data_IF_778652654190
#
_entry.id   IF_778652654190
#
_cell.length_a   1.000
_cell.length_b   1.000
_cell.length_c   1.000
_cell.angle_alpha   90.00
_cell.angle_beta   90.00
_cell.angle_gamma   90.00
#
_symmetry.space_group_name_H-M   'P 1'
#
loop_
_entity.id
_entity.type
_entity.pdbx_description
1 polymer ?
#
# COMPACT_ATOMS: atom_id res chain seq x y z
N UNK A 1 -9.91 -20.38 -26.89
CA UNK A 1 -9.54 -19.43 -26.55
C UNK A 1 -8.70 -18.82 -27.77
N UNK A 2 -7.44 -19.42 -28.16
CA UNK A 2 -6.30 -19.13 -29.21
C UNK A 2 -7.28 -19.25 -30.43
N UNK A 3 -8.32 -20.32 -31.14
CA UNK A 3 -9.03 -20.02 -32.11
C UNK A 3 -9.71 -18.49 -32.16
N UNK A 4 -10.58 -18.50 -31.16
CA UNK A 4 -11.48 -17.13 -30.85
C UNK A 4 -10.32 -15.77 -31.05
N UNK A 5 -9.42 -16.04 -30.58
CA UNK A 5 -8.37 -14.35 -30.54
C UNK A 5 -8.43 -14.53 -32.35
N UNK A 6 -8.09 -15.79 -32.62
CA UNK A 6 -7.64 -15.64 -34.44
C UNK A 6 -8.50 -15.42 -35.14
N UNK A 7 -9.85 -15.51 -34.87
CA UNK A 7 -11.31 -15.54 -35.72
C UNK A 7 -11.54 -14.32 -35.70
N UNK A 8 -11.61 -13.32 -34.79
CA UNK A 8 -11.73 -12.31 -34.39
C UNK A 8 -10.83 -11.43 -35.44
N UNK A 9 -9.45 -11.75 -34.52
CA UNK A 9 -8.37 -10.54 -36.13
C UNK A 9 -8.75 -11.46 -37.43
N UNK A 10 -9.37 -12.38 -38.08
CA UNK A 10 -9.22 -12.71 -39.48
C UNK A 10 -10.49 -11.76 -39.37
N UNK A 11 -11.99 -11.50 -38.58
CA UNK A 11 -12.83 -10.79 -39.05
C UNK A 11 -12.60 -9.23 -38.75
N UNK A 12 -11.92 -8.96 -38.22
CA UNK A 12 -11.35 -7.28 -38.20
C UNK A 12 -10.11 -6.58 -38.93
N UNK A 13 -9.75 -7.51 -39.35
CA UNK A 13 -8.32 -7.11 -40.02
C UNK A 13 -7.37 -7.02 -39.26
N UNK A 14 -5.63 -6.81 -39.46
CA UNK A 14 -4.90 -6.27 -38.16
C UNK A 14 -5.32 -5.12 -38.30
N UNK A 15 -4.00 -4.46 -36.89
CA UNK A 15 -4.74 -2.95 -36.47
C UNK A 15 -3.88 -2.38 -37.51
N UNK A 16 -3.15 -2.69 -38.00
CA UNK A 16 -2.09 -1.47 -38.58
C UNK A 16 -2.26 -2.34 -40.55
N UNK A 17 -2.34 -1.31 -41.41
CA UNK A 17 -2.85 -1.75 -42.73
C UNK A 17 -1.65 -2.15 -43.56
N UNK A 18 -0.17 -2.40 -42.92
CA UNK A 18 0.31 -2.86 -43.78
C UNK A 18 1.06 -4.57 -43.38
N UNK A 19 0.13 -4.80 -42.24
CA UNK A 19 0.48 -6.62 -41.86
C UNK A 19 -0.84 -6.91 -42.28
N UNK A 20 -0.17 -8.26 -42.58
CA UNK A 20 -0.87 -9.12 -42.79
C UNK A 20 -1.47 -10.45 -41.57
N UNK A 21 -2.75 -10.85 -41.54
CA UNK A 21 -3.39 -11.93 -40.50
C UNK A 21 -2.44 -13.33 -40.70
N UNK A 22 -1.97 -13.38 -39.46
CA UNK A 22 -1.26 -14.78 -39.40
C UNK A 22 -2.18 -15.99 -40.36
N UNK A 23 -1.41 -17.27 -40.45
CA UNK A 23 -2.16 -18.22 -41.51
C UNK A 23 -3.21 -19.04 -40.67
N UNK A 24 -2.38 -18.99 -39.19
CA UNK A 24 -3.15 -19.96 -38.06
C UNK A 24 -3.03 -19.57 -36.88
N UNK A 25 -4.05 -19.84 -35.88
CA UNK A 25 -3.70 -19.28 -34.30
C UNK A 25 -2.59 -20.12 -34.32
N UNK A 26 -1.86 -20.80 -34.19
CA UNK A 26 -0.27 -21.28 -33.81
C UNK A 26 0.84 -20.17 -34.19
N UNK A 27 1.06 -19.93 -35.64
CA UNK A 27 1.34 -18.57 -35.90
C UNK A 27 1.21 -17.31 -35.13
N UNK A 28 -0.07 -17.14 -35.14
CA UNK A 28 -0.58 -15.97 -33.87
C UNK A 28 -0.23 -16.05 -32.95
N UNK A 29 0.26 -17.06 -32.13
CA UNK A 29 1.03 -17.44 -30.77
C UNK A 29 2.28 -17.65 -30.27
N UNK A 30 3.20 -17.68 -31.43
CA UNK A 30 4.38 -18.04 -31.89
C UNK A 30 5.47 -16.64 -32.36
N UNK A 31 4.42 -15.72 -32.73
CA UNK A 31 5.27 -14.40 -32.82
C UNK A 31 5.38 -13.86 -31.90
N UNK A 32 6.64 -13.32 -31.64
CA UNK A 32 7.01 -11.81 -30.50
C UNK A 32 6.00 -11.42 -30.76
N UNK A 33 5.60 -11.02 -28.96
CA UNK A 33 4.58 -10.47 -28.32
C UNK A 33 4.64 -9.32 -28.34
N UNK A 34 5.46 -8.06 -29.03
CA UNK A 34 5.31 -6.74 -29.17
C UNK A 34 5.13 -6.76 -30.75
N UNK A 35 5.09 -7.95 -31.60
CA UNK A 35 4.27 -7.84 -33.41
C UNK A 35 3.36 -8.24 -32.66
N UNK A 36 2.81 -9.52 -31.64
CA UNK A 36 1.57 -10.01 -31.77
C UNK A 36 0.41 -8.73 -30.84
N UNK A 37 1.22 -8.21 -30.08
CA UNK A 37 0.42 -7.06 -29.67
C UNK A 37 0.13 -6.00 -30.66
N UNK A 38 0.90 -5.20 -31.56
CA UNK A 38 0.76 -4.22 -32.33
C UNK A 38 0.09 -5.12 -33.83
N UNK A 39 -0.20 -6.59 -34.08
CA UNK A 39 -0.98 -6.81 -35.16
C UNK A 39 -2.20 -6.65 -34.16
N UNK A 40 -2.73 -7.31 -32.70
CA UNK A 40 -3.50 -7.54 -32.63
C UNK A 40 -4.27 -5.69 -31.91
N UNK A 41 -3.80 -5.00 -31.66
CA UNK A 41 -4.32 -3.83 -31.16
C UNK A 41 -3.62 -2.53 -31.54
N UNK A 42 -2.33 -2.50 -32.58
CA UNK A 42 -1.63 -1.32 -32.99
C UNK A 42 -0.78 -0.97 -32.00
N UNK A 43 -0.46 -0.12 -32.69
CA UNK A 43 1.54 0.91 -32.09
C UNK A 43 0.85 1.27 -30.57
N UNK A 44 1.79 1.27 -29.92
CA UNK A 44 1.80 1.41 -27.91
C UNK A 44 1.14 2.80 -28.02
N UNK A 45 1.64 3.63 -28.78
CA UNK A 45 1.39 5.24 -28.45
C UNK A 45 -0.16 5.31 -29.33
N UNK A 46 -1.02 4.82 -29.26
CA UNK A 46 -2.40 4.84 -29.98
C UNK A 46 -3.21 3.93 -29.05
N UNK A 47 -3.38 5.15 -27.80
CA UNK A 47 -4.03 4.43 -26.58
C UNK A 47 -5.60 4.10 -26.90
N UNK A 48 -5.90 4.88 -27.82
CA UNK A 48 -7.64 4.68 -27.57
C UNK A 48 -8.01 3.77 -28.95
N UNK A 49 -7.14 3.73 -29.86
CA UNK A 49 -7.36 2.91 -30.58
C UNK A 49 -6.95 0.98 -30.38
N UNK A 50 -6.11 1.55 -29.20
CA UNK A 50 -5.67 -0.41 -28.70
C UNK A 50 -6.64 -0.55 -27.93
N UNK A 51 -7.26 0.27 -26.53
CA UNK A 51 -8.58 0.58 -26.12
C UNK A 51 -9.82 -0.28 -26.68
N UNK A 52 -10.36 0.55 -28.21
CA UNK A 52 -11.42 0.32 -28.78
C UNK A 52 -11.29 -1.34 -29.03
N UNK A 53 -9.77 -1.81 -29.96
CA UNK A 53 -9.50 -2.99 -30.13
C UNK A 53 -9.76 -3.73 -29.44
N UNK A 54 -9.61 -3.77 -27.91
CA UNK A 54 -9.06 -4.93 -26.76
C UNK A 54 -11.06 -4.98 -26.31
N UNK A 55 -11.45 -3.59 -26.06
CA UNK A 55 -13.10 -3.85 -25.62
C UNK A 55 -13.53 -4.83 -26.97
N UNK A 56 -13.61 -4.36 -28.28
CA UNK A 56 -13.87 -5.69 -29.49
C UNK A 56 -13.74 -6.88 -29.19
N UNK A 57 -12.22 -7.31 -28.90
CA UNK A 57 -12.37 -8.21 -28.66
C UNK A 57 -12.63 -9.34 -27.22
N UNK A 58 -12.86 -8.60 -26.13
CA UNK A 58 -13.60 -8.95 -25.10
C UNK A 58 -14.91 -9.19 -25.66
N UNK A 59 -15.42 -8.53 -26.42
CA UNK A 59 -17.05 -8.59 -26.68
C UNK A 59 -17.13 -9.48 -27.54
N UNK A 60 -16.42 -9.98 -28.54
CA UNK A 60 -16.14 -11.37 -29.22
C UNK A 60 -16.31 -12.73 -28.31
N UNK A 61 -15.24 -12.06 -27.29
CA UNK A 61 -14.72 -13.82 -26.61
C UNK A 61 -16.13 -13.75 -25.72
N UNK A 62 -16.42 -12.99 -25.12
CA UNK A 62 -17.75 -13.12 -24.34
C UNK A 62 -18.78 -13.34 -25.07
N UNK A 63 -19.15 -13.61 -26.20
CA UNK A 63 -20.48 -13.89 -26.43
C UNK A 63 -20.20 -15.47 -27.71
N UNK A 64 -19.17 -15.77 -27.23
CA UNK A 64 -18.69 -17.18 -27.34
C UNK A 64 -18.66 -18.02 -25.94
N UNK A 65 -18.98 -17.57 -24.89
CA UNK A 65 -19.38 -17.42 -23.72
C UNK A 65 -17.84 -18.19 -22.88
N UNK A 66 -16.70 -16.96 -23.23
CA UNK A 66 -15.63 -16.89 -22.49
C UNK A 66 -15.68 -16.01 -22.02
N UNK A 67 -15.22 -16.06 -20.82
CA UNK A 67 -14.86 -15.26 -19.59
C UNK A 67 -13.69 -15.21 -19.06
N UNK A 68 -12.47 -14.35 -18.51
CA UNK A 68 -11.67 -14.05 -17.71
C UNK A 68 -12.12 -14.98 -15.91
N UNK A 69 -11.35 -15.72 -15.60
CA UNK A 69 -11.68 -16.05 -14.39
C UNK A 69 -11.18 -15.49 -13.42
N UNK A 70 -12.07 -15.24 -12.33
CA UNK A 70 -11.84 -13.67 -11.19
C UNK A 70 -11.04 -14.43 -10.37
N UNK A 71 -10.51 -13.33 -9.60
CA UNK A 71 -9.37 -13.17 -8.70
C UNK A 71 -10.29 -13.25 -7.41
N UNK A 72 -9.23 -14.28 -6.36
CA UNK A 72 -10.31 -14.80 -5.51
C UNK A 72 -9.16 -15.08 -3.93
N UNK A 73 -9.69 -14.04 -2.77
CA UNK A 73 -9.00 -14.34 -1.68
C UNK A 73 -9.43 -15.32 -0.17
N UNK A 74 -8.66 -15.43 -0.06
CA UNK A 74 -8.84 -16.50 0.97
C UNK A 74 -8.93 -18.29 0.16
N UNK A 75 -8.82 -19.02 1.04
CA UNK A 75 -8.81 -20.57 1.09
C UNK A 75 -10.34 -20.94 0.85
N UNK A 76 -11.29 -22.07 0.04
CA UNK A 76 -10.21 -22.90 -0.96
C UNK A 76 -10.36 -21.16 -1.89
N UNK A 77 -8.97 -21.35 -2.36
CA UNK A 77 -8.73 -20.08 -3.86
C UNK A 77 -9.44 -20.10 -5.07
N UNK A 78 -10.44 -21.42 -5.08
CA UNK A 78 -11.50 -21.61 -6.31
C UNK A 78 -12.66 -22.08 -6.17
N UNK A 79 -13.54 -22.37 -5.19
CA UNK A 79 -14.53 -22.72 -5.21
C UNK A 79 -15.92 -21.80 -5.44
N UNK A 80 -15.51 -21.54 -7.20
CA UNK A 80 -16.64 -20.22 -7.43
C UNK A 80 -17.55 -20.68 -7.76
N UNK A 81 -19.00 -20.32 -7.72
CA UNK A 81 -19.94 -20.59 -8.85
C UNK A 81 -20.43 -19.27 -8.97
N UNK A 82 -21.66 -19.18 -10.19
CA UNK A 82 -22.25 -18.00 -10.43
C UNK A 82 -23.04 -17.82 -9.61
N UNK A 83 -23.81 -16.10 -9.12
CA UNK A 83 -24.59 -15.69 -8.41
C UNK A 83 -25.48 -16.47 -8.62
N UNK A 84 -26.48 -16.89 -8.46
CA UNK A 84 -27.95 -17.50 -8.66
C UNK A 84 -28.89 -16.65 -9.02
N UNK A 85 -28.53 -15.44 -8.06
CA UNK A 85 -29.46 -14.12 -7.94
C UNK A 85 -28.98 -13.62 -9.20
N UNK A 86 -30.40 -13.26 -10.02
CA UNK A 86 -30.10 -12.31 -11.32
C UNK A 86 -29.99 -10.61 -11.06
N UNK A 87 -30.09 -9.99 -10.23
CA UNK A 87 -30.06 -9.30 -9.31
C UNK A 87 -28.58 -8.61 -9.39
N UNK A 88 -27.62 -9.66 -9.06
CA UNK A 88 -25.79 -9.40 -9.10
C UNK A 88 -25.74 -9.49 -10.28
N UNK A 89 -26.41 -9.37 -11.37
CA UNK A 89 -26.01 -9.22 -12.99
C UNK A 89 -25.58 -7.83 -13.47
N UNK A 90 -24.47 -7.10 -13.42
CA UNK A 90 -24.05 -5.54 -14.65
C UNK A 90 -24.35 -6.16 -15.96
N UNK A 91 -24.75 -5.24 -16.48
CA UNK A 91 -25.27 -5.20 -17.81
C UNK A 91 -24.31 -4.05 -18.15
N UNK A 92 -23.38 -4.28 -18.74
CA UNK A 92 -22.41 -2.84 -19.23
C UNK A 92 -23.17 -2.01 -20.46
N UNK A 93 -22.17 -0.97 -21.50
CA UNK A 93 -22.80 -0.28 -22.24
C UNK A 93 -22.51 -0.77 -23.76
N UNK A 94 -22.41 -2.14 -23.33
CA UNK A 94 -22.17 -3.10 -25.08
C UNK A 94 -23.12 -4.09 -24.94
N UNK A 95 -24.07 -4.41 -23.59
CA UNK A 95 -25.25 -5.13 -23.49
C UNK A 95 -24.48 -6.36 -22.88
N UNK A 96 -23.86 -6.58 -22.92
CA UNK A 96 -22.81 -8.18 -21.88
C UNK A 96 -23.16 -7.88 -20.80
N UNK A 97 -23.57 -9.10 -20.27
CA UNK A 97 -24.00 -10.29 -18.97
C UNK A 97 -22.80 -10.04 -18.09
N UNK A 98 -22.72 -9.86 -16.94
CA UNK A 98 -21.48 -9.94 -16.27
C UNK A 98 -22.09 -10.21 -14.62
N UNK A 99 -22.29 -11.54 -14.72
CA UNK A 99 -22.77 -11.93 -12.86
C UNK A 99 -21.61 -11.72 -12.26
N UNK A 100 -21.66 -11.86 -11.05
CA UNK A 100 -21.13 -12.08 -10.15
C UNK A 100 -20.63 -13.79 -9.44
N UNK A 101 -19.82 -13.81 -8.65
CA UNK A 101 -19.62 -14.76 -8.29
C UNK A 101 -19.39 -14.76 -6.98
N UNK A 102 -19.88 -16.24 -6.54
CA UNK A 102 -19.91 -16.40 -5.36
C UNK A 102 -18.94 -17.54 -4.68
N UNK A 103 -18.18 -17.53 -3.65
CA UNK A 103 -17.74 -18.83 -3.11
C UNK A 103 -18.57 -19.35 -2.14
N UNK A 104 -18.57 -20.66 -3.09
CA UNK A 104 -19.58 -22.04 -3.04
C UNK A 104 -19.40 -22.26 -0.96
N UNK A 105 -17.95 -22.13 -0.84
CA UNK A 105 -17.75 -22.68 0.81
C UNK A 105 -16.94 -21.17 1.14
N UNK A 106 -17.34 -20.23 1.61
CA UNK A 106 -17.17 -18.54 1.88
C UNK A 106 -16.85 -19.30 3.71
N UNK A 107 -15.48 -18.50 3.50
CA UNK A 107 -14.45 -18.53 4.78
C UNK A 107 -14.46 -17.23 5.22
N UNK A 108 -14.07 -16.25 6.32
CA UNK A 108 -13.95 -14.83 6.86
C UNK A 108 -13.46 -14.36 5.51
N UNK A 109 -12.29 -14.32 5.02
CA UNK A 109 -11.42 -13.61 4.19
C UNK A 109 -11.65 -14.13 2.69
N UNK A 110 -13.25 -15.03 2.49
CA UNK A 110 -13.33 -15.35 0.96
C UNK A 110 -14.11 -14.34 0.46
N UNK A 111 -13.38 -13.73 -0.62
CA UNK A 111 -13.52 -12.86 -1.60
C UNK A 111 -13.18 -12.92 -3.21
N UNK A 112 -14.56 -12.79 -3.94
CA UNK A 112 -14.20 -12.57 -5.05
C UNK A 112 -13.80 -11.24 -5.99
N UNK A 113 -12.81 -11.02 -6.56
CA UNK A 113 -12.80 -9.79 -7.55
C UNK A 113 -12.86 -9.99 -9.15
N UNK A 114 -14.08 -9.76 -9.37
CA UNK A 114 -14.32 -9.22 -10.97
C UNK A 114 -13.94 -8.43 -11.25
N UNK A 115 -13.39 -8.98 -12.89
CA UNK A 115 -12.51 -9.63 -13.58
C UNK A 115 -10.90 -9.63 -13.71
N UNK A 116 -10.23 -9.70 -12.58
CA UNK A 116 -8.99 -9.56 -12.78
C UNK A 116 -8.33 -11.22 -13.35
N UNK A 117 -8.18 -11.71 -14.50
CA UNK A 117 -7.41 -12.32 -15.00
C UNK A 117 -5.65 -12.78 -14.39
N UNK A 118 -6.12 -13.82 -12.94
CA UNK A 118 -5.01 -14.16 -12.63
C UNK A 118 -4.21 -14.80 -13.23
N UNK A 119 -2.36 -14.70 -13.36
CA UNK A 119 -1.87 -15.53 -13.95
C UNK A 119 -1.84 -17.20 -12.75
N UNK A 120 -2.05 -18.26 -13.95
CA UNK A 120 -2.33 -19.44 -13.45
C UNK A 120 -0.52 -19.66 -13.17
N UNK A 121 -0.07 -19.44 -11.53
CA UNK A 121 1.04 -19.63 -11.61
C UNK A 121 1.18 -21.24 -11.24
N UNK A 122 0.30 -22.16 -11.07
CA UNK A 122 0.73 -23.48 -10.90
C UNK A 122 -0.37 -24.65 -11.44
N UNK A 123 0.15 -25.95 -11.68
CA UNK A 123 -0.94 -27.05 -12.20
C UNK A 123 -2.58 -27.11 -11.33
N UNK A 124 -3.27 -28.00 -12.03
CA UNK A 124 -4.46 -27.43 -10.99
C UNK A 124 -4.26 -29.55 -10.65
N UNK A 125 -5.06 -30.11 -9.10
CA UNK A 125 -4.94 -30.96 -8.83
C UNK A 125 -6.65 -31.30 -9.81
N UNK A 126 -6.49 -32.63 -10.17
CA UNK A 126 -8.00 -33.25 -10.50
C UNK A 126 -8.81 -32.60 -11.84
N UNK A 127 -7.30 -31.53 -12.59
CA UNK A 127 -8.15 -31.09 -13.75
C UNK A 127 -9.30 -29.89 -13.39
N UNK A 128 -8.79 -29.51 -11.86
CA UNK A 128 -9.47 -28.29 -11.82
C UNK A 128 -11.13 -28.99 -11.03
N UNK A 129 -11.61 -29.75 -10.83
CA UNK A 129 -13.02 -30.32 -10.32
C UNK A 129 -13.25 -29.69 -9.20
N UNK A 130 -12.30 -29.63 -8.28
CA UNK A 130 -12.51 -29.26 -6.91
C UNK A 130 -11.87 -28.10 -7.00
N UNK A 131 -11.30 -27.28 -8.00
CA UNK A 131 -10.70 -26.38 -7.87
C UNK A 131 -9.56 -25.58 -7.32
N UNK A 132 -8.53 -26.89 -6.66
CA UNK A 132 -7.50 -26.86 -5.91
C UNK A 132 -6.26 -27.01 -6.79
N UNK A 133 -5.39 -25.96 -6.18
CA UNK A 133 -4.15 -25.69 -6.47
C UNK A 133 -2.95 -26.64 -6.39
N UNK A 134 -2.10 -27.26 -7.13
CA UNK A 134 -1.19 -28.03 -7.23
C UNK A 134 0.23 -27.41 -7.07
N UNK A 135 0.58 -26.82 -5.48
CA UNK A 135 1.54 -26.08 -5.31
C UNK A 135 2.85 -26.88 -5.64
N UNK A 136 3.02 -28.41 -5.93
CA UNK A 136 4.00 -28.71 -6.16
C UNK A 136 4.51 -29.34 -7.56
N UNK A 137 3.40 -28.05 -8.73
CA UNK A 137 3.39 -28.54 -9.57
C UNK A 137 3.22 -27.25 -10.48
N UNK A 138 4.65 -26.06 -10.30
CA UNK A 138 4.64 -24.74 -10.82
C UNK A 138 4.57 -24.84 -12.73
N UNK A 139 4.23 -23.50 -12.92
CA UNK A 139 4.56 -23.26 -14.34
C UNK A 139 5.74 -22.31 -14.84
N UNK A 140 6.69 -22.79 -15.10
CA UNK A 140 8.04 -22.18 -14.81
C UNK A 140 7.46 -20.97 -16.28
N UNK A 141 7.18 -20.86 -17.07
CA UNK A 141 6.84 -20.16 -18.53
C UNK A 141 6.17 -18.99 -17.82
N UNK A 142 4.82 -19.43 -17.17
CA UNK A 142 3.79 -18.37 -16.59
C UNK A 142 4.60 -17.16 -15.59
N UNK A 143 6.45 -18.04 -14.73
CA UNK A 143 6.51 -16.77 -13.71
C UNK A 143 7.83 -16.37 -15.18
N UNK A 144 8.38 -16.98 -15.65
CA UNK A 144 9.37 -16.34 -16.34
C UNK A 144 8.70 -15.19 -17.23
N UNK A 145 7.82 -15.24 -17.70
CA UNK A 145 6.81 -14.50 -18.42
C UNK A 145 6.42 -13.02 -17.10
N UNK A 146 6.09 -13.29 -16.24
CA UNK A 146 5.64 -12.18 -15.51
C UNK A 146 7.30 -11.49 -14.67
N UNK A 147 8.39 -12.69 -14.11
CA UNK A 147 9.58 -11.97 -13.72
C UNK A 147 10.28 -11.34 -15.00
N UNK A 148 10.25 -11.18 -16.23
CA UNK A 148 11.11 -10.90 -17.36
C UNK A 148 10.09 -9.42 -17.89
N UNK A 149 9.05 -9.44 -17.69
CA UNK A 149 8.07 -8.16 -17.76
C UNK A 149 8.16 -7.23 -16.52
N UNK A 150 8.51 -7.36 -15.56
CA UNK A 150 8.56 -6.51 -14.22
C UNK A 150 10.10 -6.28 -14.76
N UNK A 151 10.69 -7.26 -15.03
CA UNK A 151 12.83 -6.48 -15.16
C UNK A 151 12.21 -5.61 -16.82
N UNK A 152 11.53 -5.67 -17.88
CA UNK A 152 11.99 -4.83 -18.83
C UNK A 152 10.88 -3.30 -18.25
N UNK A 153 10.19 -3.53 -17.26
CA UNK A 153 9.63 -2.32 -16.18
C UNK A 153 10.46 -1.63 -16.03
N UNK A 154 11.06 -2.26 -15.22
CA UNK A 154 12.51 -1.74 -14.19
C UNK A 154 13.60 -1.59 -15.04
N UNK A 155 13.89 -2.12 -15.68
CA UNK A 155 14.87 -1.55 -16.84
C UNK A 155 14.49 0.09 -17.53
N UNK A 156 13.25 0.26 -18.22
CA UNK A 156 12.92 0.82 -18.78
C UNK A 156 12.25 2.15 -17.70
N UNK A 157 11.84 1.97 -16.85
CA UNK A 157 11.27 3.05 -16.02
C UNK A 157 12.61 3.18 -14.81
N UNK A 158 13.65 2.60 -14.38
CA UNK A 158 14.73 3.02 -13.65
C UNK A 158 13.72 3.12 -12.05
N UNK A 159 13.16 1.93 -11.93
CA UNK A 159 12.27 2.13 -10.70
C UNK A 159 13.01 1.49 -9.33
N UNK A 160 12.99 2.10 -8.69
CA UNK A 160 13.67 1.49 -7.05
C UNK A 160 13.02 0.27 -6.64
N UNK A 161 11.89 0.04 -6.50
CA UNK A 161 11.77 -0.79 -5.87
C UNK A 161 9.71 -0.83 -6.61
N UNK A 162 9.47 -2.59 -5.88
CA UNK A 162 8.18 -2.35 -6.48
C UNK A 162 6.97 -2.38 -5.24
N UNK A 163 5.72 -1.62 -5.88
CA UNK A 163 4.40 -2.48 -4.76
C UNK A 163 3.58 -3.22 -5.15
N UNK A 164 3.46 -4.20 -4.23
CA UNK A 164 3.43 -5.43 -5.10
C UNK A 164 1.68 -5.43 -3.93
N UNK A 165 0.67 -5.32 -5.11
CA UNK A 165 -0.74 -5.22 -4.93
C UNK A 165 -1.14 -6.72 -4.19
N UNK A 166 -2.08 -6.46 -3.25
CA UNK A 166 -2.63 -7.84 -2.31
C UNK A 166 -1.34 -8.68 -2.56
N UNK A 167 -0.62 -8.96 -1.51
CA UNK A 167 0.69 -9.84 -1.39
C UNK A 167 0.36 -10.63 -0.77
N UNK A 168 -0.83 -10.78 -0.15
CA UNK A 168 -1.65 -12.48 0.42
C UNK A 168 -2.03 -13.00 -0.19
N UNK A 169 -2.05 -13.30 -1.64
CA UNK A 169 -2.26 -14.06 -2.98
C UNK A 169 -2.16 -15.22 -3.13
N UNK A 170 -2.99 -16.37 -3.13
CA UNK A 170 -2.61 -17.98 -3.41
C UNK A 170 -1.30 -18.16 -2.53
N UNK A 171 -1.49 -18.01 -1.08
CA UNK A 171 -0.31 -18.65 -0.26
C UNK A 171 -1.43 -19.88 0.01
N UNK A 172 -0.26 -20.64 0.59
CA UNK A 172 -0.12 -22.39 0.71
C UNK A 172 -1.60 -22.29 2.13
N UNK A 173 -2.10 -23.01 2.00
CA UNK A 173 -3.22 -23.43 2.66
C UNK A 173 -2.71 -23.33 4.04
N UNK A 174 -1.56 -24.43 4.79
CA UNK A 174 -0.69 -24.48 5.48
C UNK A 174 -0.09 -23.40 6.02
N UNK A 175 0.12 -21.80 5.55
CA UNK A 175 0.89 -21.26 5.31
C UNK A 175 2.50 -21.59 5.29
N UNK A 176 3.35 -20.60 5.47
CA UNK A 176 4.73 -20.75 5.22
C UNK A 176 5.62 -22.04 5.04
N UNK A 177 5.69 -22.43 3.92
CA UNK A 177 6.46 -24.00 4.24
C UNK A 177 7.72 -24.20 5.01
N UNK A 178 8.01 -25.28 5.97
CA UNK A 178 9.56 -25.71 6.43
C UNK A 178 10.39 -25.31 5.35
N UNK A 179 10.39 -25.15 3.57
CA UNK A 179 11.16 -25.27 3.10
C UNK A 179 10.64 -23.67 1.80
N UNK A 180 10.94 -22.71 2.44
CA UNK A 180 10.85 -22.23 1.25
C UNK A 180 11.56 -22.36 -0.08
N UNK A 181 10.72 -22.27 -1.49
CA UNK A 181 11.04 -22.52 -2.56
C UNK A 181 10.91 -21.07 -3.55
N UNK A 182 12.23 -20.95 -4.83
CA UNK A 182 11.62 -20.10 -5.63
C UNK A 182 10.06 -19.65 -6.23
N UNK A 183 9.21 -21.15 -5.96
CA UNK A 183 7.89 -20.51 -6.82
C UNK A 183 7.19 -20.67 -5.48
N UNK A 184 7.48 -20.01 -4.30
CA UNK A 184 6.20 -19.46 -3.08
C UNK A 184 5.89 -18.61 -3.13
N UNK A 185 6.58 -17.22 -3.41
CA UNK A 185 5.64 -16.22 -3.90
C UNK A 185 6.06 -15.19 -5.09
N UNK A 186 5.45 -14.68 -5.96
CA UNK A 186 5.56 -14.23 -7.08
C UNK A 186 6.40 -13.00 -7.12
N UNK A 187 5.89 -12.37 -6.19
CA UNK A 187 6.55 -10.84 -6.14
C UNK A 187 7.98 -11.08 -5.75
N UNK A 188 8.37 -12.17 -4.57
CA UNK A 188 9.94 -12.54 -4.28
C UNK A 188 10.18 -12.99 -5.41
N UNK A 189 9.80 -13.65 -6.09
CA UNK A 189 10.47 -14.33 -7.87
C UNK A 189 10.93 -12.91 -8.65
N UNK A 190 9.73 -11.91 -8.59
CA UNK A 190 10.15 -10.66 -9.28
C UNK A 190 11.42 -10.07 -8.78
N UNK A 191 11.57 -9.82 -7.79
CA UNK A 191 11.73 -8.78 -6.99
C UNK A 191 13.75 -9.63 -7.05
N UNK A 192 14.28 -11.29 -6.73
CA UNK A 192 14.77 -11.43 -7.12
C UNK A 192 15.57 -11.62 -8.53
N UNK A 193 14.81 -12.03 -9.30
CA UNK A 193 14.85 -11.93 -10.84
C UNK A 193 15.73 -10.31 -11.01
N UNK A 194 14.72 -9.44 -10.99
CA UNK A 194 15.55 -7.93 -10.87
C UNK A 194 16.66 -8.05 -10.25
N UNK A 195 16.74 -8.52 -9.23
CA UNK A 195 18.30 -8.19 -8.70
C UNK A 195 19.15 -8.67 -9.48
N UNK A 196 19.36 -10.61 -9.72
CA UNK A 196 20.08 -10.69 -10.57
C UNK A 196 20.18 -10.43 -12.06
N UNK A 197 19.45 -10.17 -12.71
CA UNK A 197 19.05 -10.30 -14.28
C UNK A 197 19.18 -8.60 -15.14
N UNK A 198 18.65 -7.72 -13.81
CA UNK A 198 18.72 -6.13 -14.23
C UNK A 198 19.84 -5.47 -13.64
N UNK A 199 20.89 -6.39 -12.82
CA UNK A 199 22.04 -6.00 -12.18
C UNK A 199 21.65 -4.75 -11.12
N UNK A 200 19.85 -4.67 -10.89
CA UNK A 200 19.89 -3.86 -10.15
C UNK A 200 19.41 -4.60 -8.41
N UNK A 201 20.85 -5.03 -7.36
CA UNK A 201 20.61 -5.36 -6.61
C UNK A 201 20.08 -5.16 -5.09
N UNK A 202 19.83 -3.53 -5.29
CA UNK A 202 19.31 -2.62 -4.45
C UNK A 202 17.52 -2.80 -4.93
N UNK A 203 16.83 -3.63 -5.63
CA UNK A 203 15.65 -3.16 -6.15
C UNK A 203 14.59 -3.59 -4.66
N UNK A 204 13.55 -2.95 -4.39
CA UNK A 204 12.95 -3.26 -3.10
C UNK A 204 11.79 -3.78 -3.70
N UNK A 205 11.24 -4.48 -2.85
CA UNK A 205 9.55 -5.06 -2.36
C UNK A 205 8.81 -4.67 -1.32
N UNK A 206 8.05 -3.65 -1.56
CA UNK A 206 6.84 -2.69 -0.53
C UNK A 206 5.76 -3.87 -0.70
N UNK A 207 5.19 -4.71 0.14
CA UNK A 207 3.81 -5.22 0.42
C UNK A 207 2.91 -4.73 0.78
N UNK A 208 1.86 -4.69 -0.40
CA UNK A 208 -0.01 -4.13 -0.05
C UNK A 208 -0.64 -5.15 0.87
N UNK A 209 -0.32 -5.37 2.44
CA UNK A 209 -1.27 -5.57 3.00
C UNK A 209 -1.46 -5.14 4.35
N UNK A 210 -1.99 -5.59 5.24
CA UNK A 210 -2.48 -5.49 6.51
C UNK A 210 -1.74 -6.44 7.20
N UNK A 211 -1.58 -5.63 8.73
CA UNK A 211 -1.16 -6.67 9.99
C UNK A 211 -2.01 -6.98 10.74
N UNK A 212 -2.92 -7.81 10.69
CA UNK A 212 -3.65 -8.25 11.34
C UNK A 212 -3.30 -9.17 12.51
N UNK A 213 -4.26 -9.41 13.24
CA UNK A 213 -3.67 -10.77 14.11
C UNK A 213 -3.61 -12.44 13.23
N UNK A 214 -2.91 -12.89 14.28
CA UNK A 214 -2.81 -14.26 13.38
C UNK A 214 -3.76 -14.88 13.21
N UNK A 215 -3.84 -15.87 12.06
CA UNK A 215 -4.92 -16.83 11.01
C UNK A 215 -5.96 -15.98 10.59
N UNK A 216 -6.43 -14.32 10.41
CA UNK A 216 -7.20 -13.78 9.96
C UNK A 216 -6.81 -14.03 8.42
N UNK A 217 -6.02 -13.99 7.89
CA UNK A 217 -6.19 -14.36 6.67
C UNK A 217 -5.63 -16.05 6.17
N UNK A 218 -5.78 -16.77 7.43
CA UNK A 218 -6.44 -17.90 7.29
C UNK A 218 -4.82 -19.16 6.83
N UNK A 219 -3.91 -18.21 6.95
CA UNK A 219 -2.39 -18.94 6.44
C UNK A 219 -1.37 -18.78 7.77
N UNK A 220 -1.88 -18.37 9.01
CA UNK A 220 -0.75 -18.35 9.99
C UNK A 220 -0.33 -16.87 10.34
N UNK A 221 0.88 -16.58 10.53
CA UNK A 221 1.46 -15.45 10.58
C UNK A 221 1.74 -14.55 9.34
N UNK A 222 1.18 -13.39 8.94
CA UNK A 222 1.32 -12.46 7.82
C UNK A 222 2.73 -12.21 7.75
N UNK A 223 3.21 -11.91 9.07
CA UNK A 223 4.75 -11.66 9.31
C UNK A 223 6.35 -12.64 8.69
N UNK A 224 5.37 -13.69 8.90
CA UNK A 224 6.11 -15.08 8.30
C UNK A 224 5.97 -15.02 7.31
N UNK A 225 4.82 -14.91 6.50
CA UNK A 225 4.78 -14.68 4.83
C UNK A 225 5.53 -13.64 4.48
N UNK A 226 5.36 -12.56 4.94
CA UNK A 226 6.05 -11.35 4.38
C UNK A 226 7.59 -11.53 4.36
N UNK A 227 8.10 -11.93 5.17
CA UNK A 227 9.88 -11.89 5.26
C UNK A 227 9.96 -13.60 4.49
N UNK A 228 9.32 -15.10 4.14
CA UNK A 228 9.39 -15.35 3.06
C UNK A 228 9.11 -15.38 1.52
N UNK A 229 8.40 -14.14 1.39
CA UNK A 229 8.17 -13.43 0.24
C UNK A 229 9.53 -12.24 0.05
N UNK A 230 10.38 -12.09 0.53
CA UNK A 230 11.38 -11.00 1.01
C UNK A 230 10.54 -9.52 0.82
N UNK A 231 9.40 -9.56 1.58
CA UNK A 231 9.15 -8.27 1.34
C UNK A 231 10.14 -7.11 1.89
N UNK A 232 10.70 -6.31 2.10
CA UNK A 232 11.81 -5.36 2.74
C UNK A 232 10.55 -4.13 3.44
N UNK A 233 9.25 -4.08 2.96
CA UNK A 233 8.38 -3.22 3.37
C UNK A 233 7.07 -3.75 3.88
N UNK A 234 6.18 -3.00 4.60
CA UNK A 234 4.57 -3.59 4.71
C UNK A 234 3.83 -2.18 4.35
N UNK A 235 2.42 -2.00 4.20
CA UNK A 235 1.71 -1.36 4.36
C UNK A 235 0.99 -0.81 5.42
N UNK A 236 1.17 -2.15 5.85
CA UNK A 236 0.48 -1.93 7.43
C UNK A 236 -0.88 -1.29 7.29
N UNK A 237 -1.69 -1.45 8.51
CA UNK A 237 -3.01 -0.65 9.02
C UNK A 237 -3.36 0.53 10.17
N UNK A 238 -2.14 1.41 10.12
CA UNK A 238 -2.30 2.46 11.33
C UNK A 238 -3.63 3.42 10.52
N UNK A 239 -3.39 3.06 9.14
CA UNK A 239 -4.05 4.67 8.21
C UNK A 239 -5.83 4.07 8.96
N UNK A 240 -6.14 2.76 8.85
CA UNK A 240 -7.18 2.55 9.55
C UNK A 240 -7.92 2.90 10.73
N UNK A 241 -7.27 3.64 11.63
CA UNK A 241 -7.61 4.22 12.76
C UNK A 241 -7.61 5.54 13.31
N UNK A 242 -8.38 6.18 14.15
CA UNK A 242 -7.71 7.41 14.43
C UNK A 242 -6.93 7.86 15.62
N UNK A 243 -6.09 8.85 15.40
CA UNK A 243 -4.81 8.86 15.88
C UNK A 243 -4.85 9.09 17.68
N UNK A 244 -4.31 8.85 18.11
CA UNK A 244 -4.44 8.50 19.78
C UNK A 244 -5.44 7.75 20.25
N UNK A 245 -6.10 7.21 19.34
CA UNK A 245 -6.85 6.01 19.72
C UNK A 245 -5.92 4.62 20.80
N UNK A 246 -7.30 3.65 21.51
CA UNK A 246 -6.07 2.57 22.38
C UNK A 246 -5.77 1.70 20.88
N UNK A 247 -6.41 1.60 19.49
CA UNK A 247 -6.22 0.71 18.88
C UNK A 247 -4.76 1.46 17.90
N UNK A 248 -4.64 2.86 17.43
CA UNK A 248 -3.90 3.00 16.99
C UNK A 248 -2.46 2.66 17.90
N UNK A 249 -3.00 3.37 19.06
CA UNK A 249 -1.71 3.32 19.87
C UNK A 249 -0.58 2.19 20.25
N UNK A 250 -2.44 0.65 19.91
CA UNK A 250 -1.27 -0.61 20.33
C UNK A 250 -0.84 -0.87 19.21
N UNK A 251 -1.61 -0.69 17.76
CA UNK A 251 -0.80 -1.02 16.67
C UNK A 251 0.55 -0.39 16.13
N UNK A 252 0.57 0.83 16.82
CA UNK A 252 1.85 1.86 16.47
C UNK A 252 2.93 0.58 17.91
N UNK A 253 2.75 0.70 18.57
CA UNK A 253 3.55 0.13 19.70
C UNK A 253 3.85 -1.48 19.02
N UNK A 254 2.88 -2.41 18.16
CA UNK A 254 3.72 -3.61 17.99
C UNK A 254 4.67 -3.44 16.64
N UNK A 255 4.42 -2.31 15.71
CA UNK A 255 5.06 -1.87 14.86
C UNK A 255 6.36 -1.22 15.17
N UNK A 256 6.79 -1.07 16.31
CA UNK A 256 7.96 -0.96 17.04
C UNK A 256 8.83 -1.94 17.61
N UNK A 257 7.84 -3.24 17.60
CA UNK A 257 8.37 -4.22 18.14
C UNK A 257 8.49 -5.21 17.09
N UNK A 258 8.07 -5.40 16.20
CA UNK A 258 8.04 -5.50 14.79
C UNK A 258 9.41 -5.75 13.61
N UNK A 259 9.20 -4.02 13.80
CA UNK A 259 10.66 -3.21 13.39
C UNK A 259 12.27 -3.90 14.36
N UNK A 260 12.07 -3.85 15.06
CA UNK A 260 13.39 -3.90 16.45
C UNK A 260 13.10 -6.01 16.49
N UNK A 261 12.44 -6.35 15.73
CA UNK A 261 12.61 -8.34 15.79
C UNK A 261 12.37 -8.88 14.22
N UNK A 262 11.82 -8.33 13.61
CA UNK A 262 11.35 -8.93 12.40
C UNK A 262 12.46 -8.14 10.90
N UNK A 263 12.45 -8.54 9.73
CA UNK A 263 13.73 -8.30 8.86
C UNK A 263 12.00 -7.79 7.58
N UNK A 264 11.06 -8.05 7.61
CA UNK A 264 9.93 -7.10 7.41
C UNK A 264 9.80 -5.26 8.20
N UNK A 265 9.97 -4.53 7.28
CA UNK A 265 9.17 -3.11 8.12
C UNK A 265 8.43 -2.67 7.92
N UNK A 266 7.17 -2.64 9.26
CA UNK A 266 5.91 -1.94 8.94
C UNK A 266 5.98 -0.35 8.68
N UNK A 267 5.20 -0.49 7.71
CA UNK A 267 5.28 1.10 7.53
C UNK A 267 4.50 2.21 8.53
N UNK A 268 4.85 3.47 8.73
CA UNK A 268 3.82 4.26 9.27
C UNK A 268 3.40 5.18 8.16
N UNK A 269 2.29 4.28 7.83
CA UNK A 269 0.89 4.27 6.74
C UNK A 269 0.31 6.06 7.32
N UNK A 270 0.70 6.85 6.75
CA UNK A 270 -0.18 8.14 7.18
C UNK A 270 -2.02 8.03 5.93
N UNK A 271 -1.99 7.75 4.84
CA UNK A 271 -3.05 7.48 4.14
C UNK A 271 -2.78 7.13 3.00
N UNK A 272 -3.43 6.42 2.24
CA UNK A 272 -3.69 5.48 1.22
C UNK A 272 -4.78 6.07 0.05
N UNK A 273 -4.70 5.81 -1.25
CA UNK A 273 -5.40 6.70 -2.08
C UNK A 273 -7.02 5.69 -1.93
N UNK A 274 -6.95 4.27 -1.18
CA UNK A 274 -7.69 3.62 -0.88
C UNK A 274 -8.62 4.02 0.40
N UNK A 275 -7.61 4.39 1.40
CA UNK A 275 -8.42 5.17 2.52
C UNK A 275 -8.78 6.59 2.47
N UNK A 276 -8.96 7.12 1.11
CA UNK A 276 -9.37 8.61 0.77
C UNK A 276 -10.71 8.18 0.39
N UNK A 277 -11.58 7.88 1.10
CA UNK A 277 -12.73 7.52 0.72
C UNK A 277 -14.08 7.64 2.21
N UNK A 278 -15.06 8.08 2.01
CA UNK A 278 -15.90 8.77 3.06
C UNK A 278 -15.74 7.52 4.20
N UNK A 279 -16.01 6.44 4.11
CA UNK A 279 -15.97 5.19 4.98
C UNK A 279 -14.90 5.41 6.09
N UNK A 280 -13.75 6.19 6.10
CA UNK A 280 -12.84 6.37 6.78
C UNK A 280 -12.45 8.09 7.08
N UNK A 281 -13.25 8.97 6.58
CA UNK A 281 -12.89 10.50 6.86
C UNK A 281 -12.98 10.40 8.54
N UNK A 282 -13.44 9.69 9.15
CA UNK A 282 -13.15 9.67 11.16
C UNK A 282 -11.74 9.93 11.87
N UNK A 283 -10.66 8.63 10.53
CA UNK A 283 -9.44 8.61 10.82
C UNK A 283 -8.86 10.21 10.50
N UNK A 284 -9.16 10.56 9.96
CA UNK A 284 -8.44 11.88 9.35
C UNK A 284 -9.19 13.37 9.78
N UNK A 285 -10.12 13.10 10.68
CA UNK A 285 -10.73 14.78 11.47
C UNK A 285 -9.84 15.52 12.30
N UNK A 286 -9.03 14.78 12.54
CA UNK A 286 -8.06 15.61 13.56
C UNK A 286 -6.80 14.31 13.66
N UNK A 287 -5.67 15.22 14.21
CA UNK A 287 -4.07 14.35 14.53
C UNK A 287 -3.10 14.67 13.09
N UNK A 288 -3.69 15.07 12.07
CA UNK A 288 -2.75 14.79 10.72
C UNK A 288 -1.54 15.41 11.11
N UNK A 289 -1.39 16.29 11.63
CA UNK A 289 0.29 16.83 12.11
C UNK A 289 0.52 15.83 12.60
N UNK A 290 0.30 15.41 13.79
CA UNK A 290 0.94 14.42 14.64
C UNK A 290 1.16 13.55 13.84
N UNK A 291 0.18 13.06 13.16
CA UNK A 291 0.70 11.36 12.31
C UNK A 291 1.66 12.09 10.99
N UNK A 292 1.87 12.87 10.26
CA UNK A 292 3.23 13.47 9.27
C UNK A 292 4.17 13.57 10.15
N UNK A 293 4.41 14.46 11.28
CA UNK A 293 5.02 14.41 12.02
C UNK A 293 6.34 13.48 12.61
N UNK A 294 5.32 12.65 12.96
CA UNK A 294 5.96 10.99 13.36
C UNK A 294 6.45 10.03 12.15
N UNK A 295 5.52 10.13 10.66
CA UNK A 295 6.18 9.73 9.56
C UNK A 295 7.44 10.40 9.21
N UNK A 296 7.86 11.43 9.43
CA UNK A 296 9.12 12.10 8.64
C UNK A 296 10.16 11.74 10.00
N UNK A 297 10.42 11.57 11.13
CA UNK A 297 11.05 11.74 11.85
C UNK A 297 11.34 10.28 13.13
N UNK A 298 10.78 8.98 12.41
CA UNK A 298 10.97 7.78 12.77
C UNK A 298 11.72 7.09 11.07
N UNK A 299 13.22 7.38 11.17
CA UNK A 299 14.22 7.34 10.48
C UNK A 299 14.91 5.66 9.98
N UNK A 300 13.98 4.68 10.64
CA UNK A 300 13.96 3.55 10.60
C UNK A 300 13.00 2.75 10.22
N UNK A 301 11.70 3.24 10.39
CA UNK A 301 10.25 3.34 10.13
C UNK A 301 10.01 3.90 8.43
N UNK A 302 9.80 2.52 7.50
CA UNK A 302 9.32 3.35 6.34
C UNK A 302 7.99 4.28 6.62
N UNK A 303 7.65 4.89 5.84
CA UNK A 303 6.19 6.06 5.70
C UNK A 303 5.30 5.80 4.34
N UNK A 304 4.26 6.04 4.25
CA UNK A 304 3.39 5.92 3.04
C UNK A 304 2.36 7.16 3.39
N UNK A 305 2.62 7.94 2.33
CA UNK A 305 1.55 8.79 2.27
C UNK A 305 1.04 9.34 0.87
N UNK A 306 -0.50 8.92 0.61
CA UNK A 306 -1.54 9.56 -0.67
C UNK A 306 -1.15 10.86 -0.87
N UNK A 307 -0.67 10.87 -2.41
CA UNK A 307 -1.10 12.63 -3.14
C UNK A 307 -1.99 13.42 -2.13
N UNK A 308 -2.03 14.48 -2.24
CA UNK A 308 -2.97 15.71 -2.29
C UNK A 308 -3.39 15.85 -0.28
N UNK A 309 -2.64 14.66 0.50
CA UNK A 309 -3.07 14.90 1.99
C UNK A 309 -3.11 16.35 2.79
N UNK A 310 -1.67 16.79 2.08
CA UNK A 310 -1.73 18.38 2.80
C UNK A 310 -2.86 19.23 2.24
N UNK A 311 -3.72 18.76 1.86
CA UNK A 311 -5.02 19.87 1.21
C UNK A 311 -6.16 19.04 1.53
N UNK A 312 -6.10 18.18 1.89
CA UNK A 312 -7.58 17.10 2.07
C UNK A 312 -8.42 17.87 3.27
N UNK A 313 -9.44 18.24 2.71
CA UNK A 313 -10.58 18.91 3.59
C UNK A 313 -11.24 17.95 4.73
N UNK A 314 -11.75 18.39 6.05
CA UNK A 314 -12.36 17.72 6.96
C UNK A 314 -13.86 17.21 6.53
N UNK A 315 -14.07 16.37 6.39
CA UNK A 315 -15.30 15.75 5.84
C UNK A 315 -15.83 14.99 7.17
N UNK A 316 -16.89 15.70 7.60
CA UNK A 316 -17.62 15.40 8.89
C UNK A 316 -19.05 14.20 8.62
N UNK A 317 -19.48 14.63 7.30
CA UNK A 317 -20.28 13.24 6.64
C UNK A 317 -19.90 13.09 5.30
N UNK A 318 -20.13 11.99 4.45
CA UNK A 318 -19.44 12.08 2.74
C UNK A 318 -19.82 13.18 2.04
N UNK A 319 -18.98 13.56 1.15
CA UNK A 319 -19.40 14.66 0.11
C UNK A 319 -19.00 13.83 -1.58
N UNK A 320 -19.07 15.14 -2.44
CA UNK A 320 -18.68 14.88 -3.61
C UNK A 320 -17.59 13.46 -4.08
N UNK A 321 -18.26 12.66 -4.53
CA UNK A 321 -16.71 11.61 -5.01
C UNK A 321 -15.62 12.26 -6.10
N UNK A 322 -16.17 12.77 -6.57
CA UNK A 322 -14.38 13.70 -7.30
C UNK A 322 -14.34 14.65 -6.31
N UNK A 323 -14.20 14.24 -4.81
CA UNK A 323 -12.85 14.49 -4.03
C UNK A 323 -12.52 14.05 -3.07
N UNK A 324 -12.73 12.49 -3.22
CA UNK A 324 -12.22 11.44 -3.11
C UNK A 324 -11.18 10.80 -3.93
N UNK A 325 -10.01 10.35 -3.72
CA UNK A 325 -9.02 9.38 -4.81
C UNK A 325 -9.75 8.68 -5.33
N UNK A 326 -10.29 7.44 -4.42
CA UNK A 326 -11.04 6.42 -4.39
C UNK A 326 -11.92 6.27 -5.03
N UNK A 327 -12.90 6.97 -4.78
CA UNK A 327 -14.12 7.06 -5.96
C UNK A 327 -14.42 7.52 -6.83
N UNK A 328 -13.22 8.93 -7.37
CA UNK A 328 -13.00 9.34 -8.54
C UNK A 328 -12.60 8.41 -9.93
N UNK A 329 -12.04 7.84 -9.39
CA UNK A 329 -11.34 6.37 -10.63
C UNK A 329 -12.88 5.98 -10.83
N UNK A 330 -13.90 5.87 -10.23
CA UNK A 330 -15.36 4.48 -11.18
C UNK A 330 -15.85 5.46 -12.00
N UNK A 331 -16.11 4.50 -13.03
CA UNK A 331 -16.84 5.63 -14.43
C UNK A 331 -18.36 4.89 -13.94
N UNK A 332 -19.20 5.37 -12.96
CA UNK A 332 -20.55 4.53 -12.57
C UNK A 332 -21.35 5.77 -12.69
N UNK A 333 -22.83 5.77 -13.57
CA UNK A 333 -23.67 6.58 -13.46
C UNK A 333 -25.26 5.98 -12.42
N UNK A 334 -25.51 7.21 -11.97
CA UNK A 334 -26.47 7.17 -11.06
C UNK A 334 -27.22 8.56 -10.74
N UNK A 335 -27.78 8.30 -10.30
CA UNK A 335 -28.84 9.73 -9.64
C UNK A 335 -28.28 10.64 -8.11
N UNK A 336 -27.01 9.69 -7.74
CA UNK A 336 -26.24 10.85 -6.70
C UNK A 336 -24.72 10.64 -7.09
N UNK A 337 -23.84 11.60 -6.40
CA UNK A 337 -22.28 11.21 -6.56
C UNK A 337 -21.84 11.43 -5.18
N UNK A 338 -22.66 11.35 -3.94
CA UNK A 338 -22.28 11.24 -3.23
C UNK A 338 -22.22 9.92 -2.44
N UNK A 339 -21.37 8.82 -1.80
CA UNK A 339 -21.74 7.49 -1.41
C UNK A 339 -23.12 7.71 -0.55
N UNK A 340 -24.11 6.16 -0.39
CA UNK A 340 -23.10 5.16 -0.75
C UNK A 340 -22.81 5.16 -2.15
N UNK A 341 -23.71 6.07 -3.33
CA UNK A 341 -23.43 5.97 -4.64
C UNK A 341 -21.74 5.95 -4.95
N UNK A 342 -21.30 5.41 -6.09
CA UNK A 342 -20.02 5.39 -6.79
C UNK A 342 -19.82 6.05 -7.91
N UNK A 343 -21.02 6.66 -8.40
CA UNK A 343 -21.24 7.64 -9.63
C UNK A 343 -20.44 8.91 -9.13
N UNK A 344 -20.02 9.56 -10.66
CA UNK A 344 -19.26 10.62 -10.45
C UNK A 344 -20.22 11.38 -11.64
N UNK A 345 -20.29 12.99 -11.48
CA UNK A 345 -20.91 13.64 -12.36
C UNK A 345 -19.83 14.81 -13.38
N UNK A 346 -18.40 15.01 -12.48
CA UNK A 346 -17.35 15.30 -13.11
C UNK A 346 -16.21 14.72 -13.92
N UNK A 347 -15.76 15.26 -14.85
CA UNK A 347 -14.79 14.81 -15.15
C UNK A 347 -13.41 14.73 -14.71
N UNK A 348 -13.24 15.66 -13.83
CA UNK A 348 -12.36 16.33 -13.19
C UNK A 348 -12.42 16.12 -11.55
N UNK A 349 -10.84 15.93 -10.90
CA UNK A 349 -10.59 15.59 -9.81
C UNK A 349 -10.71 16.21 -8.84
N UNK A 350 -11.54 17.10 -7.76
CA UNK A 350 -11.88 18.37 -6.63
C UNK A 350 -10.65 18.06 -5.62
N UNK A 351 -9.92 18.21 -5.65
CA UNK A 351 -8.89 18.75 -4.52
C UNK A 351 -9.24 19.81 -3.69
N UNK A 352 -8.96 18.84 -2.31
CA UNK A 352 -8.90 19.77 -1.19
C UNK A 352 -8.69 21.34 -1.10
N UNK A 353 -9.24 22.34 -0.28
CA UNK A 353 -9.32 23.39 -0.13
C UNK A 353 -8.44 23.59 1.16
N UNK A 354 -8.11 22.82 2.07
CA UNK A 354 -7.88 22.99 3.23
C UNK A 354 -6.44 23.76 4.04
N UNK A 355 -6.39 24.67 3.35
CA UNK A 355 -5.14 25.64 3.58
C UNK A 355 -4.53 25.85 4.77
N UNK A 356 -5.16 25.92 5.92
CA UNK A 356 -4.37 25.69 7.50
C UNK A 356 -3.59 24.40 7.83
N UNK A 357 -4.40 23.27 7.15
CA UNK A 357 -3.30 22.14 7.12
C UNK A 357 -2.29 22.09 6.16
N UNK A 358 -2.47 22.83 5.08
CA UNK A 358 -1.29 23.12 4.00
C UNK A 358 0.02 23.91 4.19
N UNK A 359 -0.33 24.81 5.52
CA UNK A 359 0.28 25.98 6.13
C UNK A 359 1.19 25.09 7.18
N UNK A 360 0.61 24.18 7.92
CA UNK A 360 1.00 23.59 8.93
C UNK A 360 2.25 22.56 8.56
N UNK A 361 1.69 21.75 7.66
CA UNK A 361 2.58 20.42 7.13
C UNK A 361 3.46 21.13 6.01
N UNK A 362 3.66 22.29 5.31
CA UNK A 362 4.75 22.94 4.95
C UNK A 362 5.93 23.35 5.87
N UNK A 363 5.21 23.88 6.87
CA UNK A 363 6.04 24.31 8.34
C UNK A 363 6.80 23.07 8.80
N UNK A 364 6.21 21.94 8.37
CA UNK A 364 6.76 20.44 8.74
C UNK A 364 7.96 20.36 8.24
N UNK A 365 7.75 20.24 6.92
CA UNK A 365 8.41 19.65 5.82
C UNK A 365 9.52 20.42 5.70
N UNK A 366 9.79 21.82 5.35
CA UNK A 366 10.98 23.01 5.61
C UNK A 366 11.34 22.28 7.10
N UNK A 367 10.84 22.08 7.87
CA UNK A 367 11.45 21.66 8.94
C UNK A 367 12.54 20.26 8.63
N UNK A 368 11.77 19.62 8.69
CA UNK A 368 12.31 18.20 8.17
C UNK A 368 13.41 18.07 6.87
N UNK A 369 13.21 19.13 6.40
CA UNK A 369 14.25 18.89 5.24
C UNK A 369 15.70 19.68 5.54
N UNK A 370 15.67 20.51 6.75
CA UNK A 370 17.08 20.83 7.31
C UNK A 370 17.07 19.92 8.40
N UNK A 371 16.62 19.11 9.02
CA UNK A 371 16.91 17.86 10.05
C UNK A 371 17.40 16.75 9.31
N UNK A 372 16.71 15.68 8.62
CA UNK A 372 16.82 14.98 7.88
C UNK A 372 18.24 14.15 7.03
N UNK A 373 18.71 15.40 6.43
CA UNK A 373 19.89 15.33 5.68
C UNK A 373 21.26 14.55 7.03
N UNK A 374 21.13 15.39 8.91
CA UNK A 374 21.66 14.98 9.84
C UNK A 374 20.98 13.95 10.24
N UNK A 375 19.94 13.42 10.04
CA UNK A 375 19.76 12.17 11.18
C UNK A 375 19.63 10.85 9.78
N UNK A 376 19.78 11.33 8.81
CA UNK A 376 19.58 10.25 7.83
C UNK A 376 20.56 9.12 8.05
N UNK A 377 19.74 7.61 7.91
CA UNK A 377 20.34 6.41 7.85
C UNK A 377 20.73 5.75 9.73
N UNK A 378 20.18 6.78 10.50
CA UNK A 378 20.07 6.75 11.96
C UNK A 378 18.81 5.43 12.03
N UNK A 379 19.24 4.82 13.77
CA UNK A 379 18.02 4.16 14.02
C UNK A 379 16.86 4.62 14.95
N UNK A 380 15.82 4.78 15.07
CA UNK A 380 15.12 5.11 16.01
C UNK A 380 15.03 4.54 17.70
N UNK A 381 15.67 5.26 18.64
CA UNK A 381 15.97 5.04 20.04
C UNK A 381 14.92 5.52 20.61
N UNK A 382 13.74 4.79 21.44
CA UNK A 382 12.85 5.15 22.12
C UNK A 382 13.14 5.51 23.64
N UNK A 383 13.03 6.76 23.92
CA UNK A 383 13.43 7.27 25.18
C UNK A 383 11.67 6.67 26.13
N UNK A 384 10.22 7.35 24.82
CA UNK A 384 9.29 6.77 25.77
C UNK A 384 8.59 6.10 24.16
N UNK A 385 7.94 5.02 24.27
CA UNK A 385 7.78 4.12 23.29
C UNK A 385 6.04 4.28 23.30
N UNK A 386 5.32 4.47 21.75
CA UNK A 386 3.64 4.50 22.01
C UNK A 386 3.32 3.36 22.97
N UNK A 387 2.01 3.83 23.91
CA UNK A 387 1.41 3.24 24.66
C UNK A 387 0.17 3.10 24.76
N UNK A 388 -0.37 2.05 24.80
CA UNK A 388 -1.92 2.31 24.76
C UNK A 388 -2.54 2.36 26.03
N UNK A 389 -2.25 2.07 26.99
CA UNK A 389 -2.03 2.15 28.47
C UNK A 389 -2.09 3.18 29.53
N UNK A 390 -1.47 4.39 28.26
CA UNK A 390 -0.91 5.16 29.16
C UNK A 390 -2.22 6.47 28.93
N UNK A 391 -2.20 7.35 29.98
CA UNK A 391 -3.41 8.09 30.51
C UNK A 391 -3.03 9.20 29.35
N UNK A 392 -2.32 9.31 29.12
CA UNK A 392 -1.42 10.63 27.89
C UNK A 392 -0.54 9.63 26.97
N UNK A 393 -1.61 9.62 25.38
CA UNK A 393 -0.88 9.32 24.25
C UNK A 393 0.35 9.53 24.02
N UNK A 394 1.41 10.36 25.08
CA UNK A 394 2.97 10.38 24.77
C UNK A 394 4.19 9.32 24.06
N UNK A 395 4.69 9.86 23.19
CA UNK A 395 5.79 8.71 22.91
C UNK A 395 6.81 9.70 22.92
N UNK A 396 8.41 9.33 22.68
CA UNK A 396 9.60 10.22 22.43
C UNK A 396 10.35 9.31 22.11
N UNK A 397 11.18 9.92 21.24
CA UNK A 397 12.33 9.20 20.55
C UNK A 397 13.61 10.49 20.19
N UNK A 398 14.58 9.52 20.00
CA UNK A 398 15.87 10.06 19.48
C UNK A 398 16.35 8.88 18.55
N UNK A 399 17.67 9.59 18.55
CA UNK A 399 18.46 8.86 16.92
C UNK A 399 19.82 8.02 17.71
N UNK A 400 20.23 6.94 17.43
CA UNK A 400 20.92 6.57 17.50
C UNK A 400 21.80 5.64 15.97
N UNK A 401 23.14 7.22 16.09
CA UNK A 401 24.10 6.37 14.47
C UNK A 401 24.19 4.90 15.40
N UNK A 402 24.13 4.75 13.62
CA UNK A 402 25.44 3.17 13.89
C UNK A 402 26.70 3.15 14.19
N UNK A 403 27.42 4.15 13.22
CA UNK A 403 28.93 4.38 13.32
C UNK A 403 29.12 4.91 14.13
N UNK A 404 28.62 5.47 15.58
CA UNK A 404 28.93 7.00 16.13
C UNK A 404 28.80 6.23 17.74
N UNK A 405 29.56 6.81 19.14
CA UNK A 405 29.66 6.38 20.91
C UNK A 405 27.77 6.49 21.01
N UNK A 406 26.96 5.99 22.07
CA UNK A 406 26.12 6.02 22.98
C UNK A 406 26.17 7.57 23.49
N UNK A 407 25.42 8.42 22.91
CA UNK A 407 25.97 9.93 23.27
C UNK A 407 25.72 10.70 22.05
N UNK A 408 25.97 10.56 21.00
CA UNK A 408 25.35 11.63 19.77
C UNK A 408 24.24 11.54 18.98
N UNK A 409 22.94 11.16 20.14
CA UNK A 409 21.63 11.65 19.85
C UNK A 409 22.23 13.44 19.39
N UNK A 410 21.68 14.16 18.25
CA UNK A 410 21.52 15.25 17.77
C UNK A 410 19.68 16.08 18.29
N UNK A 411 19.14 15.15 17.94
CA UNK A 411 17.44 15.54 17.98
C UNK A 411 16.79 14.63 19.19
N UNK A 412 15.89 15.00 19.39
CA UNK A 412 14.85 14.42 21.09
C UNK A 412 13.28 14.70 20.27
N UNK A 413 12.49 13.84 19.57
CA UNK A 413 11.41 14.12 19.41
C UNK A 413 10.27 13.66 19.85
N UNK A 414 9.29 14.51 20.31
CA UNK A 414 7.94 14.45 21.18
C UNK A 414 6.67 14.51 20.94
N UNK A 415 5.67 13.44 20.79
CA UNK A 415 4.37 13.60 20.12
C UNK A 415 3.58 13.39 21.69
N UNK A 416 2.46 14.35 21.24
CA UNK A 416 1.21 13.98 22.03
C UNK A 416 0.09 13.56 20.97
N UNK A 417 -0.10 12.29 21.28
CA UNK A 417 -1.25 11.72 20.37
C UNK A 417 -2.75 11.70 21.33
N UNK A 418 -2.81 12.69 22.33
CA UNK A 418 -3.92 13.12 22.58
C UNK A 418 -4.16 14.38 22.15
N UNK A 419 -5.47 14.01 21.18
CA UNK A 419 -5.79 15.14 20.20
C UNK A 419 -7.28 16.03 21.45
N UNK A 420 -7.35 15.68 22.67
CA UNK A 420 -8.26 16.09 23.16
C UNK A 420 -7.36 17.03 24.84
N UNK A 421 -6.15 16.81 24.93
CA UNK A 421 -6.02 17.50 26.21
C UNK A 421 -4.41 17.66 26.54
N UNK A 422 -3.87 18.85 26.80
CA UNK A 422 -2.55 18.92 27.04
C UNK A 422 -1.91 17.71 27.63
N UNK A 423 -0.28 17.58 27.56
CA UNK A 423 0.57 16.60 28.31
C UNK A 423 0.50 16.66 29.63
N UNK A 424 0.12 17.93 30.11
CA UNK A 424 0.54 18.34 31.80
C UNK A 424 2.33 18.30 32.08
N UNK A 425 2.90 17.76 32.74
CA UNK A 425 4.51 17.14 33.15
C UNK A 425 4.70 15.97 32.68
N UNK A 426 5.68 15.78 32.23
CA UNK A 426 6.69 13.83 31.86
C UNK A 426 7.98 14.34 32.18
N UNK A 427 8.95 13.29 32.58
CA UNK A 427 10.29 13.36 32.22
C UNK A 427 10.98 12.32 31.33
N UNK A 428 11.94 12.37 30.95
CA UNK A 428 12.23 11.44 29.90
C UNK A 428 13.61 11.57 30.29
N UNK A 429 13.67 9.97 31.43
CA UNK A 429 14.67 9.61 31.77
C UNK A 429 16.07 8.88 31.10
N UNK A 430 15.75 8.60 29.98
CA UNK A 430 16.97 7.40 29.23
C UNK A 430 18.14 8.27 28.71
N UNK A 431 18.01 9.76 28.27
CA UNK A 431 18.95 10.64 28.55
C UNK A 431 19.85 10.86 28.75
N UNK A 432 21.16 11.14 28.24
CA UNK A 432 22.41 12.02 28.84
C UNK A 432 22.41 12.80 30.08
N UNK A 433 22.92 12.35 31.15
CA UNK A 433 22.19 13.87 32.24
C UNK A 433 22.66 14.78 31.55
N UNK A 434 23.88 15.32 31.15
CA UNK A 434 24.84 15.89 30.55
C UNK A 434 24.03 16.98 29.66
N UNK A 435 22.89 16.10 28.63
CA UNK A 435 21.93 16.91 27.81
C UNK A 435 21.39 18.27 27.55
N UNK A 436 21.26 19.04 27.08
CA UNK A 436 20.78 19.95 27.14
C UNK A 436 19.74 20.03 25.91
N UNK A 437 18.54 20.38 26.20
CA UNK A 437 17.32 19.91 25.15
C UNK A 437 16.84 22.01 25.26
N UNK A 438 17.14 22.25 23.64
CA UNK A 438 16.58 23.26 23.39
C UNK A 438 15.11 22.91 22.11
N UNK A 439 14.50 23.90 22.40
CA UNK A 439 12.89 23.39 21.62
C UNK A 439 13.66 24.22 20.33
N UNK A 440 13.36 23.75 19.16
CA UNK A 440 13.42 24.26 17.64
C UNK A 440 12.34 24.01 16.59
N UNK A 441 11.42 23.02 17.08
CA UNK A 441 10.31 23.24 16.22
C UNK A 441 9.08 22.73 16.54
N UNK A 442 7.92 23.08 16.74
CA UNK A 442 6.81 22.58 17.03
C UNK A 442 5.35 22.69 15.55
N UNK A 443 4.35 21.50 16.08
CA UNK A 443 3.41 21.07 14.94
C UNK A 443 2.42 21.97 15.36
N UNK A 444 1.99 22.85 15.98
CA UNK A 444 0.98 23.59 17.17
C UNK A 444 1.34 24.80 16.44
N UNK A 445 2.42 25.80 17.17
CA UNK A 445 3.14 26.95 16.89
C UNK A 445 4.72 27.16 17.08
N UNK A 446 4.80 28.40 16.65
CA UNK A 446 6.04 28.91 16.77
C UNK A 446 6.77 28.90 18.26
N UNK A 447 8.14 28.35 18.09
CA UNK A 447 8.89 28.10 19.58
C UNK A 447 9.77 29.98 19.49
N UNK A 448 9.41 30.02 20.82
CA UNK A 448 10.46 31.52 21.02
C UNK A 448 11.60 31.74 20.71
N UNK A 449 12.12 32.84 20.27
CA UNK A 449 13.51 33.15 20.00
C UNK A 449 14.00 32.80 20.80
N UNK A 450 14.14 32.46 21.79
CA UNK A 450 15.36 31.84 22.79
C UNK A 450 14.60 30.97 23.98
N UNK A 451 14.30 29.94 23.66
CA UNK A 451 13.74 28.85 24.07
C UNK A 451 14.41 28.68 25.23
N UNK A 452 13.94 28.80 26.80
CA UNK A 452 14.52 28.01 27.80
C UNK A 452 14.81 26.49 28.16
N UNK A 453 16.04 26.41 27.83
CA UNK A 453 16.66 24.80 27.79
C UNK A 453 16.49 24.57 28.69
N UNK A 454 16.08 23.06 28.43
CA UNK A 454 15.16 21.88 29.58
C UNK A 454 16.81 21.36 30.06
N UNK A 455 17.32 21.28 31.18
CA UNK A 455 18.30 20.50 32.02
C UNK A 455 17.97 19.28 32.64
N UNK A 456 18.80 18.16 32.12
CA UNK A 456 18.31 17.19 33.94
C UNK A 456 18.10 17.58 34.86
N UNK A 457 17.48 17.02 35.97
CA UNK A 457 16.91 17.42 37.27
C UNK A 457 17.67 16.49 38.33
N UNK A 458 18.57 15.82 38.10
CA UNK A 458 19.29 14.87 38.55
C UNK A 458 18.58 13.61 38.48
N UNK A 459 16.95 13.33 37.88
CA UNK A 459 16.17 12.04 37.77
C UNK A 459 15.86 12.23 36.05
N UNK A 460 15.48 13.13 35.34
CA UNK A 460 15.29 13.09 34.34
C UNK A 460 15.54 14.87 33.50
N UNK A 461 14.85 14.86 32.52
CA UNK A 461 15.02 16.06 31.73
C UNK A 461 13.06 16.25 32.11
N UNK A 462 12.85 17.55 32.15
CA UNK A 462 11.41 17.47 32.62
C UNK A 462 10.47 18.26 31.47
N UNK A 463 9.44 17.58 30.14
CA UNK A 463 9.10 18.60 29.47
C UNK A 463 7.53 18.73 30.08
N UNK A 464 7.19 19.85 29.33
CA UNK A 464 6.03 20.66 29.99
C UNK A 464 5.01 20.64 28.48
N UNK A 465 3.88 20.48 28.90
CA UNK A 465 2.31 21.21 27.95
C UNK A 465 2.94 20.93 26.88
N UNK A 466 3.14 19.65 26.36
CA UNK A 466 2.70 19.23 24.89
C UNK A 466 0.87 19.86 24.48
N UNK A 467 0.82 20.62 23.97
CA UNK A 467 -0.50 21.02 23.06
C UNK A 467 -1.47 19.45 22.59
N UNK A 468 -2.46 19.04 22.83
CA UNK A 468 -3.06 18.42 22.01
C UNK A 468 -2.93 18.00 20.50
N UNK A 469 -2.25 16.65 20.18
CA UNK A 469 -1.95 16.63 18.79
C UNK A 469 -0.61 16.90 18.00
N UNK A 470 0.51 17.83 19.22
CA UNK A 470 1.45 18.33 19.19
C UNK A 470 2.45 17.53 19.01
N UNK A 471 3.74 17.94 17.94
CA UNK A 471 4.69 17.06 17.67
C UNK A 471 5.43 18.20 17.91
N UNK A 472 6.68 17.75 18.72
CA UNK A 472 7.88 18.85 19.17
C UNK A 472 9.30 18.32 18.73
N UNK A 473 10.15 19.11 18.29
CA UNK A 473 11.49 18.82 18.42
C UNK A 473 12.59 19.49 19.00
N UNK A 474 13.31 19.03 20.13
CA UNK A 474 14.56 19.33 20.46
C UNK A 474 15.80 19.01 20.06
N UNK A 475 16.61 20.68 19.87
CA UNK A 475 18.11 19.75 19.47
C UNK A 475 18.61 19.30 21.00
N UNK A 476 19.64 18.65 20.82
CA UNK A 476 20.50 18.38 21.96
C UNK A 476 21.59 19.04 21.97
N UNK A 477 22.23 19.58 23.27
CA UNK A 477 22.93 20.59 23.28
C UNK A 477 23.89 19.73 24.46
N UNK A 478 25.54 19.96 23.91
CA UNK A 478 26.42 19.54 25.10
C UNK A 478 27.24 20.70 25.74
N UNK A 479 26.92 21.31 27.37
CA UNK A 479 27.35 22.08 27.59
C UNK A 479 28.99 22.49 27.61
#
# INVERSE_FOLDING_TARGET
VEQEVYDWLVSVGPANGGDSVPNDPAELMQMNEARRLAVLFGAPGDLTRRTNRRVDLIVHLKRQGLEPVPATMGVPFRGLAVDPDRDHTVVDDHGLHWPDYVITKPELMSRVFSPLARFKLYERVDDNRDWEIDFSRPRPHVWDYVCDHYADTQHTGNFDFMRGDMSHVQMRPTGVPQVVDEWYDILAAVKVHIQETAEATWFGYFAETFLPARDVFQFGEELDHLEASLADATLGDLQSTVVGSRDFLTRFRRYADDLASRRTAPAFTVITADKDDPRFDEFYRAGNEVRMFTAMFLTDMPSYTALGFEIRDVHDEPVENERYTKLFVFREHGDSNVYPSKARFGNEFVWGENGELFERLTRLRTYAEKVLPAIGGAVTEWLMAPDATALRGIAAWTQRQVERSPGDAQYVFVANYDLERDSGYFGLPALDPAAVLVAEFSTDGPIPEDPEPIRHNGFFHRIENLEPGEGRVYRVATD
#
